data_IF_167916001178
#
_entry.id   IF_167916001178
#
_cell.length_a   1.000
_cell.length_b   1.000
_cell.length_c   1.000
_cell.angle_alpha   90.00
_cell.angle_beta   90.00
_cell.angle_gamma   90.00
#
_symmetry.space_group_name_H-M   'P 1'
#
loop_
_entity.id
_entity.type
_entity.pdbx_description
1 polymer ?
#
# COMPACT_ATOMS: atom_id res chain seq x y z
N UNK A 1 -9.19 -13.65 4.52
CA UNK A 1 -8.85 -11.71 4.09
C UNK A 1 -9.64 -10.88 3.40
N UNK A 2 -10.33 -9.57 4.41
CA UNK A 2 -10.69 -9.09 4.54
C UNK A 2 -10.78 -7.47 3.48
N UNK A 3 -11.01 -7.19 2.31
CA UNK A 3 -11.13 -6.25 1.92
C UNK A 3 -11.72 -5.04 2.08
N UNK A 4 -10.85 -4.06 2.93
CA UNK A 4 -11.55 -2.63 3.48
C UNK A 4 -10.75 -1.56 2.60
N UNK A 5 -11.52 -0.33 2.32
CA UNK A 5 -11.29 0.74 2.39
C UNK A 5 -10.07 1.26 2.92
N UNK A 6 -9.32 2.27 2.52
CA UNK A 6 -8.75 3.29 2.61
C UNK A 6 -8.85 4.02 3.79
N UNK A 7 -10.41 4.31 3.96
CA UNK A 7 -11.06 5.32 4.69
C UNK A 7 -11.16 4.40 6.21
N UNK A 8 -11.09 3.26 6.08
CA UNK A 8 -11.96 2.22 6.97
C UNK A 8 -10.83 2.03 7.70
N UNK A 9 -9.28 1.63 7.18
CA UNK A 9 -7.83 1.98 7.87
C UNK A 9 -7.34 2.94 8.60
N UNK A 10 -7.90 4.20 7.55
CA UNK A 10 -7.35 5.57 8.64
C UNK A 10 -8.49 5.59 9.76
N UNK A 11 -9.37 5.79 9.73
CA UNK A 11 -10.68 5.70 10.70
C UNK A 11 -10.56 4.81 11.77
N UNK A 12 -9.93 3.83 12.22
CA UNK A 12 -9.60 2.70 12.95
C UNK A 12 -10.50 1.95 13.40
N UNK A 13 -11.24 1.60 12.11
CA UNK A 13 -12.12 0.28 11.84
C UNK A 13 -11.78 -1.14 11.59
N UNK A 14 -10.66 -0.96 10.96
CA UNK A 14 -9.87 -2.07 11.49
C UNK A 14 -8.92 -2.07 12.74
N UNK A 15 -8.95 -3.28 13.76
CA UNK A 15 -7.91 -3.90 14.38
C UNK A 15 -6.20 -3.66 14.25
N UNK A 16 -5.92 -3.12 14.97
CA UNK A 16 -4.41 -2.95 14.79
C UNK A 16 -4.09 -4.57 14.69
N UNK A 17 -2.63 -4.67 14.32
CA UNK A 17 -2.17 -6.10 13.87
C UNK A 17 -3.22 -6.90 13.07
N UNK A 18 -4.36 -6.65 12.88
CA UNK A 18 -4.96 -7.32 11.93
C UNK A 18 -4.73 -7.21 10.16
N UNK A 19 -4.15 -8.25 9.89
CA UNK A 19 -3.90 -8.52 8.57
C UNK A 19 -5.28 -7.77 7.34
N UNK A 20 -4.97 -7.18 6.64
CA UNK A 20 -6.07 -6.42 5.36
C UNK A 20 -5.61 -6.81 4.26
N UNK A 21 -6.41 -6.72 3.08
CA UNK A 21 -6.33 -6.22 2.15
C UNK A 21 -6.60 -4.73 1.79
N UNK A 22 -6.04 -3.96 0.92
CA UNK A 22 -6.37 -2.45 0.05
C UNK A 22 -6.41 -2.47 -1.74
N UNK A 23 -7.18 -2.31 -2.10
CA UNK A 23 -6.94 -2.31 -3.56
C UNK A 23 -7.09 -0.82 -3.90
N UNK A 24 -6.58 -0.11 -4.68
CA UNK A 24 -6.54 1.17 -5.14
C UNK A 24 -5.21 1.68 -6.23
N UNK A 25 -4.45 2.53 -6.34
CA UNK A 25 -4.24 2.90 -7.22
C UNK A 25 -2.81 4.29 -6.44
N UNK A 26 -1.46 3.70 -6.80
CA UNK A 26 -0.25 4.54 -6.61
C UNK A 26 -0.21 5.85 -6.55
N UNK A 27 -0.39 7.04 -5.70
CA UNK A 27 -0.09 8.43 -5.37
C UNK A 27 1.72 9.02 -5.81
N UNK A 28 1.79 8.18 -4.89
CA UNK A 28 3.11 8.36 -5.36
C UNK A 28 4.40 6.79 -4.44
N UNK A 29 5.37 6.90 -5.13
CA UNK A 29 6.22 5.86 -4.19
C UNK A 29 7.76 6.16 -4.42
N UNK A 30 8.29 6.15 -2.72
CA UNK A 30 9.50 6.52 -2.46
C UNK A 30 10.59 5.27 -2.01
N UNK A 31 11.52 5.16 -2.37
CA UNK A 31 12.51 4.53 -2.18
C UNK A 31 13.73 4.79 -0.94
N UNK A 32 13.71 3.84 -0.17
CA UNK A 32 15.01 4.17 0.35
C UNK A 32 16.15 3.44 0.36
N UNK A 33 17.80 4.18 0.71
CA UNK A 33 19.06 3.15 0.53
C UNK A 33 18.82 1.95 1.47
N UNK A 34 17.74 2.20 2.31
CA UNK A 34 17.99 0.75 3.02
C UNK A 34 17.28 -0.85 2.90
N UNK A 35 16.67 -0.38 1.39
CA UNK A 35 15.68 -1.38 0.76
C UNK A 35 14.22 -1.60 0.95
N UNK A 36 13.90 -0.41 1.48
CA UNK A 36 12.53 -0.26 1.73
C UNK A 36 11.66 0.52 0.62
N UNK A 37 10.69 0.19 -0.09
CA UNK A 37 9.86 0.99 -0.45
C UNK A 37 8.18 1.51 0.32
N UNK A 38 8.10 2.88 0.11
CA UNK A 38 6.69 3.29 0.78
C UNK A 38 5.56 3.82 -0.15
N UNK A 39 4.60 3.52 -0.81
CA UNK A 39 4.04 3.41 -1.59
C UNK A 39 2.58 4.36 -0.35
N UNK A 40 1.99 5.51 -1.31
CA UNK A 40 0.85 6.14 -0.47
C UNK A 40 0.06 5.51 -1.70
N UNK A 41 -0.80 4.50 -0.94
CA UNK A 41 -2.05 3.88 -1.86
C UNK A 41 -3.58 4.80 -1.86
N UNK A 42 -4.01 5.14 -2.97
CA UNK A 42 -5.41 5.75 -2.62
C UNK A 42 -6.62 4.93 -3.42
N UNK A 43 -8.16 4.79 -3.01
CA UNK A 43 -9.04 3.61 -3.12
C UNK A 43 -9.96 4.82 -3.79
N UNK A 44 -10.05 5.95 -3.51
CA UNK A 44 -11.18 6.87 -3.83
C UNK A 44 -12.45 7.10 -2.27
N UNK A 45 -12.10 6.16 -1.61
CA UNK A 45 -13.15 5.90 -0.21
C UNK A 45 -12.64 7.44 0.81
N UNK A 46 -11.60 8.13 0.52
CA UNK A 46 -11.21 9.63 1.43
C UNK A 46 -10.38 10.36 0.57
N UNK A 47 -10.01 11.48 1.32
CA UNK A 47 -8.87 12.38 0.53
C UNK A 47 -6.98 11.51 0.78
N UNK A 48 -7.11 11.38 1.58
CA UNK A 48 -5.87 10.99 2.46
C UNK A 48 -5.82 9.57 1.72
N UNK A 49 -4.51 9.25 1.53
CA UNK A 49 -4.04 8.03 1.03
C UNK A 49 -3.29 6.76 2.35
N UNK A 50 -3.54 5.61 2.17
CA UNK A 50 -2.95 4.55 3.33
C UNK A 50 -1.28 4.21 2.78
N UNK A 51 -0.55 4.88 3.74
CA UNK A 51 0.72 3.89 3.63
C UNK A 51 1.10 2.48 3.47
N UNK A 52 1.53 2.07 2.54
CA UNK A 52 2.13 0.68 2.46
C UNK A 52 3.87 0.63 2.36
N UNK A 53 3.99 0.31 3.74
CA UNK A 53 5.75 0.15 3.99
C UNK A 53 6.37 -1.63 3.27
N UNK A 54 7.48 -1.38 2.11
CA UNK A 54 7.44 -2.55 1.53
C UNK A 54 8.30 -2.93 1.75
N UNK A 55 9.04 -3.72 2.49
CA UNK A 55 10.56 -4.55 2.36
C UNK A 55 10.89 -5.21 0.94
N UNK A 56 12.10 -4.98 1.24
CA UNK A 56 13.11 -6.02 -0.23
C UNK A 56 13.00 -7.40 0.10
N UNK A 57 12.71 -7.76 0.72
CA UNK A 57 12.15 -9.19 1.03
C UNK A 57 11.31 -9.86 0.51
N UNK A 58 10.44 -9.09 -0.10
CA UNK A 58 9.36 -9.43 -1.02
C UNK A 58 9.72 -10.37 -2.17
N UNK A 59 9.15 -11.33 -2.78
CA UNK A 59 9.96 -12.39 -3.75
C UNK A 59 9.46 -11.01 -5.42
N UNK A 60 8.45 -10.31 -5.20
CA UNK A 60 8.21 -9.43 -6.38
C UNK A 60 8.84 -8.22 -6.19
N UNK A 61 9.63 -7.82 -5.17
CA UNK A 61 10.47 -6.49 -5.15
C UNK A 61 10.68 -5.64 -6.30
N UNK A 62 12.20 -6.90 -6.90
CA UNK A 62 12.90 -6.32 -7.76
C UNK A 62 11.84 -6.01 -9.31
N UNK A 63 11.20 -7.10 -9.73
CA UNK A 63 10.12 -7.05 -10.46
C UNK A 63 8.99 -6.31 -10.82
N UNK A 64 8.34 -6.26 -9.51
CA UNK A 64 7.12 -5.41 -9.77
C UNK A 64 7.07 -4.00 -8.94
N UNK A 65 7.67 -3.98 -7.89
CA UNK A 65 7.37 -3.09 -6.56
C UNK A 65 8.43 -1.72 -7.03
N UNK A 66 9.91 -2.02 -7.58
CA UNK A 66 10.50 -0.89 -8.30
C UNK A 66 10.35 -0.49 -9.34
N UNK A 67 9.33 -1.33 -9.97
CA UNK A 67 8.97 -0.42 -11.34
C UNK A 67 7.46 0.10 -10.91
N UNK A 68 6.84 0.35 -9.95
CA UNK A 68 5.27 1.12 -9.90
C UNK A 68 5.82 2.21 -10.16
N UNK A 69 4.65 2.93 -10.55
CA UNK A 69 5.20 4.42 -11.08
C UNK A 69 3.51 5.20 -10.45
N UNK A 70 3.26 6.04 -10.71
CA UNK A 70 2.09 7.17 -10.36
C UNK A 70 1.43 6.54 -11.02
N UNK A 71 -0.08 6.14 -10.21
CA UNK A 71 -1.01 5.50 -11.71
C UNK A 71 -1.48 4.42 -11.49
N UNK A 72 -0.14 3.36 -10.97
CA UNK A 72 -0.33 1.89 -11.37
C UNK A 72 -1.29 1.70 -10.34
N UNK A 73 -2.54 0.37 -10.82
CA UNK A 73 -3.15 0.08 -9.81
C UNK A 73 -2.58 -1.33 -9.39
N UNK A 74 -2.91 -1.41 -7.94
CA UNK A 74 -2.41 -2.44 -6.90
C UNK A 74 -3.54 -2.67 -5.90
N UNK A 75 -3.15 -4.47 -5.40
CA UNK A 75 -3.37 -4.85 -4.74
C UNK A 75 -2.26 -5.50 -3.31
N UNK A 76 -2.41 -4.54 -2.04
CA UNK A 76 -1.69 -4.63 -1.02
C UNK A 76 -2.41 -5.69 0.20
N UNK A 77 -1.64 -6.18 0.64
CA UNK A 77 -2.31 -7.18 1.69
C UNK A 77 -1.10 -6.97 2.85
N UNK A 78 -1.07 -7.00 4.28
CA UNK A 78 -0.35 -6.56 5.30
C UNK A 78 -1.06 -5.90 6.60
#
# INVERSE_FOLDING_TARGET
>A
MSVVPVADVLQGRVAVDSEVTVRGWVRTRRDSKAGISFLAVYDGSCFDPVQAVINNSLPNYNEDVLRLTTGCSVIVTG
#
